data_IF_150349790373
#
_entry.id   IF_150349790373
#
_cell.length_a   1.000
_cell.length_b   1.000
_cell.length_c   1.000
_cell.angle_alpha   90.00
_cell.angle_beta   90.00
_cell.angle_gamma   90.00
#
_symmetry.space_group_name_H-M   'P 1'
#
loop_
_entity.id
_entity.type
_entity.pdbx_description
1 polymer ?
#
# COMPACT_ATOMS: atom_id res chain seq x y z
N UNK A 1 -8.49 8.92 8.24
CA UNK A 1 -7.29 8.36 8.10
C UNK A 1 -7.04 7.07 8.10
N UNK A 2 -6.18 6.71 6.68
CA UNK A 2 -6.31 5.99 5.75
C UNK A 2 -5.24 4.38 6.23
N UNK A 3 -5.74 3.40 5.81
CA UNK A 3 -5.02 2.25 6.10
C UNK A 3 -3.89 1.50 4.55
N UNK A 4 -2.94 1.15 4.44
CA UNK A 4 -2.06 0.35 3.94
C UNK A 4 -1.65 -1.01 4.13
N UNK A 5 -2.18 -1.98 3.48
CA UNK A 5 -1.50 -3.56 4.00
C UNK A 5 -0.65 -4.18 3.12
N UNK A 6 0.41 -4.19 3.55
CA UNK A 6 1.04 -5.41 2.54
C UNK A 6 0.31 -6.88 2.51
N UNK A 7 0.38 -7.23 1.27
CA UNK A 7 -0.42 -8.76 1.49
C UNK A 7 0.86 -9.62 0.90
N UNK A 8 1.73 -10.13 1.13
CA UNK A 8 2.86 -10.84 0.83
C UNK A 8 2.54 -12.12 0.26
N UNK A 9 1.49 -12.72 0.39
CA UNK A 9 0.81 -13.97 -0.28
C UNK A 9 0.07 -13.65 -1.54
N UNK A 10 -0.16 -12.76 -1.69
CA UNK A 10 -0.94 -12.03 -3.08
C UNK A 10 -0.68 -10.95 -4.00
N UNK A 11 0.98 -10.90 -3.36
CA UNK A 11 1.62 -9.69 -4.15
C UNK A 11 1.19 -8.62 -4.72
N UNK A 12 0.38 -8.14 -3.53
CA UNK A 12 -0.36 -6.71 -4.20
C UNK A 12 -0.39 -5.75 -2.59
N UNK A 13 -0.92 -4.74 -2.37
CA UNK A 13 -1.00 -4.08 -1.40
C UNK A 13 -2.70 -3.75 -1.23
N UNK A 14 -3.09 -3.74 -0.48
CA UNK A 14 -4.33 -3.23 -0.38
C UNK A 14 -4.54 -1.59 0.30
N UNK A 15 -5.37 -0.75 -0.22
CA UNK A 15 -5.47 0.53 0.45
C UNK A 15 -6.92 0.63 0.56
N UNK A 16 -6.80 1.19 2.32
CA UNK A 16 -8.77 1.41 2.68
C UNK A 16 -8.61 3.17 2.94
N UNK A 17 -9.44 3.71 2.19
CA UNK A 17 -10.12 4.95 2.90
C UNK A 17 -10.45 5.03 3.66
N UNK A 18 -9.95 5.75 4.72
CA UNK A 18 -10.90 5.84 6.13
C UNK A 18 -11.81 7.07 6.01
N UNK A 19 -13.16 6.75 6.47
CA UNK A 19 -13.93 7.69 7.46
C UNK A 19 -13.93 8.31 8.62
N UNK A 20 -14.24 9.82 9.08
CA UNK A 20 -14.37 9.97 10.06
C UNK A 20 -15.14 9.79 11.25
N UNK A 21 -15.29 8.13 11.09
CA UNK A 21 -15.87 7.32 11.65
C UNK A 21 -15.27 5.99 12.41
N UNK A 22 -13.89 6.22 12.03
CA UNK A 22 -12.84 4.77 11.93
C UNK A 22 -13.15 4.02 11.65
N UNK A 23 -13.92 3.75 10.23
CA UNK A 23 -14.57 2.31 9.03
C UNK A 23 -13.72 2.96 8.25
N UNK A 24 -13.72 1.91 7.39
CA UNK A 24 -13.03 2.29 6.07
C UNK A 24 -14.10 1.92 4.65
N UNK A 25 -13.54 2.42 3.57
CA UNK A 25 -14.77 1.56 2.34
C UNK A 25 -14.11 0.45 2.09
N UNK A 26 -14.35 -0.16 1.23
CA UNK A 26 -13.91 -1.14 0.33
C UNK A 26 -12.74 -0.77 -0.19
N UNK A 27 -11.54 -1.88 -0.02
CA UNK A 27 -9.95 -1.35 -0.74
C UNK A 27 -9.68 -1.20 -2.15
N UNK A 28 -9.12 -0.47 -2.67
CA UNK A 28 -8.27 -0.31 -3.74
C UNK A 28 -6.98 -1.23 -3.62
N UNK A 29 -7.05 -2.25 -4.48
CA UNK A 29 -5.81 -3.57 -4.91
C UNK A 29 -5.08 -2.86 -5.81
N UNK A 30 -4.03 -2.71 -5.66
CA UNK A 30 -2.63 -2.50 -6.45
C UNK A 30 -1.54 -3.63 -6.41
N UNK A 31 -1.49 -4.04 -7.80
CA UNK A 31 -0.47 -5.27 -7.61
C UNK A 31 0.97 -4.53 -7.07
N UNK A 32 2.43 -5.42 -6.84
CA UNK A 32 3.23 -5.17 -6.49
C UNK A 32 4.16 -6.08 -7.21
N UNK A 33 5.08 -6.21 -7.07
CA UNK A 33 6.57 -7.51 -7.54
C UNK A 33 6.22 -8.55 -6.09
N UNK A 34 7.11 -9.64 -6.06
CA UNK A 34 6.77 -10.49 -4.92
C UNK A 34 7.07 -10.01 -3.83
N UNK A 35 5.91 -10.84 -2.85
CA UNK A 35 6.33 -11.12 -1.01
C UNK A 35 6.67 -8.98 -0.71
N UNK A 36 5.81 -8.67 -0.89
CA UNK A 36 5.82 -7.00 -0.72
C UNK A 36 5.71 -7.41 1.32
N UNK A 37 6.91 -6.72 1.16
CA UNK A 37 6.90 -6.77 2.77
C UNK A 37 6.62 -5.32 3.63
N UNK A 38 7.22 -4.26 3.18
CA UNK A 38 7.31 -2.69 4.20
C UNK A 38 6.65 -1.61 2.96
N UNK A 39 5.95 -0.70 3.63
CA UNK A 39 4.97 0.44 2.90
C UNK A 39 5.64 1.26 3.56
N UNK A 40 5.92 2.64 3.00
CA UNK A 40 5.92 3.98 2.84
C UNK A 40 5.26 4.90 2.42
N UNK A 41 4.50 6.38 3.07
CA UNK A 41 4.16 7.09 2.64
C UNK A 41 4.85 8.66 3.23
N UNK A 42 4.86 9.17 1.77
CA UNK A 42 5.22 10.49 1.71
C UNK A 42 5.22 11.21 0.26
N UNK A 43 5.09 12.54 0.23
CA UNK A 43 5.18 12.97 -1.10
C UNK A 43 6.57 12.79 -1.38
N UNK A 44 7.20 12.19 -2.23
CA UNK A 44 8.31 11.94 -2.57
C UNK A 44 8.94 11.87 -4.32
N UNK A 45 7.63 12.68 -5.24
CA UNK A 45 7.95 13.65 -6.14
C UNK A 45 7.43 14.92 -6.43
N UNK A 46 7.14 15.29 -5.16
CA UNK A 46 6.91 17.16 -4.83
C UNK A 46 5.82 17.47 -5.72
N UNK A 47 5.04 16.73 -5.66
CA UNK A 47 3.55 17.04 -6.17
C UNK A 47 2.43 17.23 -5.71
N UNK A 48 2.95 17.38 -3.98
CA UNK A 48 1.30 17.83 -3.17
C UNK A 48 0.36 16.99 -2.82
N UNK A 49 0.54 15.61 -3.33
CA UNK A 49 -0.08 13.96 -2.85
C UNK A 49 0.95 13.12 -2.06
N UNK A 50 0.55 12.28 -1.31
CA UNK A 50 0.81 11.25 -0.92
C UNK A 50 0.88 9.86 -1.97
N UNK A 51 2.44 10.05 -1.76
CA UNK A 51 2.88 8.78 -2.62
C UNK A 51 2.62 7.61 -1.58
N UNK A 52 2.76 6.32 -2.14
CA UNK A 52 2.91 5.21 -1.93
C UNK A 52 3.95 3.81 -2.49
N UNK A 53 5.46 3.82 -1.72
CA UNK A 53 6.51 3.16 -2.28
C UNK A 53 6.07 1.51 -1.40
N UNK A 54 6.39 0.68 -1.94
CA UNK A 54 6.38 -0.80 -1.34
C UNK A 54 8.21 -1.58 -1.50
N UNK A 55 8.30 -1.93 -0.61
CA UNK A 55 9.47 -2.32 -0.65
C UNK A 55 8.76 -4.15 -1.00
N UNK A 56 9.85 -4.81 -1.77
CA UNK A 56 9.86 -6.41 -2.38
C UNK A 56 10.72 -6.86 -2.04
N UNK A 57 10.39 -8.10 -0.86
CA UNK A 57 11.68 -9.00 -0.67
C UNK A 57 12.19 -9.51 -1.77
N UNK A 58 11.51 -9.76 -3.29
CA UNK A 58 12.00 -10.34 -4.21
C UNK A 58 13.02 -11.88 -3.94
N UNK A 59 11.78 -13.31 -4.12
CA UNK A 59 11.84 -14.32 -4.30
C UNK A 59 12.56 -14.41 -5.37
N UNK A 60 13.11 -14.24 -6.49
CA UNK A 60 13.81 -15.10 -7.44
C UNK A 60 14.19 -16.07 -7.61
N UNK A 61 13.49 -17.43 -7.87
CA UNK A 61 13.92 -18.95 -7.94
C UNK A 61 13.56 -18.81 -9.59
#
# INVERSE_FOLDING_TARGET
MDLAVANSGFQNIAVFLGYDNYSFVNPTILATGSEPMSIASGDFNDDTRFDVVVANYASRS
#
